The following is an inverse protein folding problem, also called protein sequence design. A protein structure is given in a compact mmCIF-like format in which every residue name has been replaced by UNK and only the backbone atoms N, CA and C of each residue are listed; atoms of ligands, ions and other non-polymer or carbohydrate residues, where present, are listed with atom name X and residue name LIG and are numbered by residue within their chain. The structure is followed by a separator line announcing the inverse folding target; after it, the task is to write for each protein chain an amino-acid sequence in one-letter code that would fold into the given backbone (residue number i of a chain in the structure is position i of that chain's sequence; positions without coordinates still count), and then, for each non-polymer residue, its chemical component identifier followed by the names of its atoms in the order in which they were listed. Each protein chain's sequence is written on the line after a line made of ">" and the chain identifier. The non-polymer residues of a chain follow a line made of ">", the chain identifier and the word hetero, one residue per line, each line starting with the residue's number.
data_IF_675273883745
#
_entry.id   IF_675273883745
#
_cell.length_a   1.000
_cell.length_b   1.000
_cell.length_c   1.000
_cell.angle_alpha   90.00
_cell.angle_beta   90.00
_cell.angle_gamma   90.00
#
_symmetry.space_group_name_H-M   'P 1'
#
loop_
_entity.id
_entity.type
_entity.pdbx_description
1 polymer ?
#
# COMPACT_ATOMS: atom_id res chain seq x y z
N UNK A 1 -0.91 74.41 74.04
CA UNK A 1 -1.68 73.57 74.75
C UNK A 1 -0.70 74.06 75.84
N UNK A 2 -1.54 73.75 77.35
CA UNK A 2 -0.98 73.89 78.62
C UNK A 2 0.07 72.72 78.81
N UNK A 3 1.36 72.89 79.38
CA UNK A 3 2.04 71.49 79.99
C UNK A 3 1.44 70.73 80.93
N UNK A 4 0.87 70.92 81.86
CA UNK A 4 -0.29 70.22 82.66
C UNK A 4 -1.42 69.05 82.05
N UNK A 5 -1.70 70.15 81.22
CA UNK A 5 -2.65 68.98 80.19
C UNK A 5 -1.87 67.72 79.55
N UNK A 6 -0.66 68.02 78.77
CA UNK A 6 0.29 67.38 78.27
C UNK A 6 0.31 65.85 79.16
N UNK A 7 0.33 66.66 80.73
CA UNK A 7 1.01 65.29 81.79
C UNK A 7 -0.05 64.45 81.86
N UNK A 8 -1.21 64.94 82.19
CA UNK A 8 -2.43 64.30 82.30
C UNK A 8 -3.25 63.20 81.37
N UNK A 9 -2.86 64.10 79.99
CA UNK A 9 -2.89 63.23 78.85
C UNK A 9 -2.63 61.83 78.86
N UNK A 10 -0.76 62.26 78.97
CA UNK A 10 0.15 61.03 78.83
C UNK A 10 -0.14 60.25 80.16
N UNK A 11 -0.55 60.90 81.19
CA UNK A 11 -0.80 59.45 82.14
C UNK A 11 -1.72 58.64 82.09
N UNK A 12 -2.60 59.23 81.47
CA UNK A 12 -3.96 58.56 81.40
C UNK A 12 -4.08 57.49 80.20
N UNK A 13 -3.42 57.95 79.19
CA UNK A 13 -2.78 56.89 77.84
C UNK A 13 -1.98 56.06 78.62
N UNK A 14 -1.10 56.42 79.00
CA UNK A 14 0.19 54.90 79.28
C UNK A 14 -0.88 54.18 80.31
N UNK A 15 -1.10 54.36 81.46
CA UNK A 15 -3.02 53.57 82.03
C UNK A 15 -3.66 52.67 81.30
N UNK A 16 -4.20 53.17 80.19
CA UNK A 16 -4.79 52.83 79.07
C UNK A 16 -4.24 51.64 78.47
N UNK A 17 -3.13 52.22 77.71
CA UNK A 17 -2.12 51.15 77.05
C UNK A 17 -0.98 50.87 77.43
N UNK A 18 -0.46 50.11 78.62
CA UNK A 18 1.03 50.57 79.33
C UNK A 18 1.87 49.37 78.51
N UNK A 19 1.40 48.77 77.53
CA UNK A 19 2.44 48.02 76.62
C UNK A 19 2.58 48.82 75.08
N UNK A 20 2.10 49.67 75.39
CA UNK A 20 1.86 50.63 73.79
C UNK A 20 2.80 50.16 72.23
N UNK A 21 4.18 49.81 73.00
CA UNK A 21 5.13 49.58 72.55
C UNK A 21 5.42 47.99 71.72
N UNK A 22 4.85 47.17 72.71
CA UNK A 22 4.67 45.78 72.14
C UNK A 22 3.14 45.44 71.33
N UNK A 23 2.26 46.58 71.52
CA UNK A 23 0.98 46.09 70.72
C UNK A 23 1.79 46.57 69.73
N UNK A 24 2.50 47.76 69.25
CA UNK A 24 3.17 48.40 67.74
C UNK A 24 3.75 47.39 67.19
N UNK A 25 4.69 46.68 67.54
CA UNK A 25 5.86 45.92 67.19
C UNK A 25 4.77 44.53 67.27
N UNK A 26 4.22 43.91 67.34
CA UNK A 26 2.81 42.66 67.04
C UNK A 26 2.70 43.29 65.11
N UNK A 27 1.65 44.75 65.55
CA UNK A 27 0.76 45.12 64.49
C UNK A 27 2.09 45.33 63.44
N UNK A 28 3.09 45.62 63.47
CA UNK A 28 4.34 45.66 62.28
C UNK A 28 4.94 44.61 61.80
N UNK A 29 4.29 43.50 62.45
CA UNK A 29 5.39 42.25 62.42
C UNK A 29 3.92 41.19 61.76
N UNK A 30 2.54 41.67 62.29
CA UNK A 30 1.56 41.10 61.17
C UNK A 30 1.27 42.19 59.83
N UNK A 31 1.87 43.11 59.53
CA UNK A 31 1.68 43.85 58.22
C UNK A 31 3.32 43.43 57.75
N UNK A 32 4.03 42.79 58.11
CA UNK A 32 5.40 42.09 57.62
C UNK A 32 4.67 40.50 56.95
N UNK A 33 4.29 39.70 58.24
CA UNK A 33 3.31 38.96 57.32
C UNK A 33 2.44 38.85 56.09
N UNK A 34 1.63 39.46 56.81
CA UNK A 34 0.85 40.23 55.39
C UNK A 34 1.21 40.29 54.04
N UNK A 35 2.36 41.25 53.87
CA UNK A 35 3.20 41.61 52.77
C UNK A 35 3.78 40.33 52.55
N UNK A 36 4.16 39.85 53.16
CA UNK A 36 5.12 38.38 52.63
C UNK A 36 3.49 37.09 52.00
N UNK A 37 2.45 36.78 52.75
CA UNK A 37 1.40 36.10 52.41
C UNK A 37 0.79 36.86 50.62
N UNK A 38 0.91 38.50 50.36
CA UNK A 38 0.51 38.93 49.31
C UNK A 38 1.48 38.74 48.34
N UNK A 39 2.72 38.67 48.33
CA UNK A 39 3.86 38.28 47.46
C UNK A 39 3.77 37.09 47.49
N UNK A 40 3.19 36.04 48.09
CA UNK A 40 3.09 34.66 48.23
C UNK A 40 2.27 34.19 47.34
N UNK A 41 0.96 35.05 47.13
CA UNK A 41 -0.62 34.34 46.02
C UNK A 41 -0.01 35.10 45.15
N UNK A 42 0.50 35.90 44.53
CA UNK A 42 1.14 36.79 43.00
C UNK A 42 2.15 35.80 42.64
N UNK A 43 2.84 35.57 43.20
CA UNK A 43 3.96 33.99 42.71
C UNK A 43 2.93 32.70 42.18
N UNK A 44 2.11 32.13 43.58
CA UNK A 44 1.14 31.15 43.36
C UNK A 44 0.37 30.97 42.17
N UNK A 45 -0.31 32.92 41.71
CA UNK A 45 -1.24 32.81 40.86
C UNK A 45 -0.47 32.79 39.19
N UNK A 46 1.05 33.64 39.24
CA UNK A 46 1.81 33.13 37.88
C UNK A 46 1.93 31.68 38.09
N UNK A 47 1.94 31.13 38.90
CA UNK A 47 2.77 29.35 38.60
C UNK A 47 1.30 28.98 37.69
N UNK A 48 0.70 29.11 38.25
CA UNK A 48 -0.97 28.20 38.03
C UNK A 48 -1.38 29.03 36.23
N UNK A 49 -0.97 30.33 36.22
CA UNK A 49 -1.14 30.66 34.51
C UNK A 49 0.12 30.49 33.62
N UNK A 50 0.92 30.16 34.49
CA UNK A 50 1.91 29.36 33.51
C UNK A 50 2.06 27.73 33.19
N UNK A 51 1.61 27.63 34.31
CA UNK A 51 1.00 26.14 34.57
C UNK A 51 -0.24 25.50 33.24
N UNK A 52 -0.96 26.12 33.66
CA UNK A 52 -2.48 26.15 32.54
C UNK A 52 -1.97 26.02 30.98
N UNK A 53 -1.10 27.18 30.83
CA UNK A 53 -0.48 27.58 29.53
C UNK A 53 0.51 26.68 29.05
N UNK A 54 1.10 26.00 29.73
CA UNK A 54 2.09 24.40 29.57
C UNK A 54 1.00 23.64 29.11
N UNK A 55 -0.03 23.31 29.95
CA UNK A 55 -0.76 22.45 30.02
C UNK A 55 -2.13 22.20 28.56
N UNK A 56 -2.13 23.79 28.10
CA UNK A 56 -2.61 23.92 26.76
C UNK A 56 -1.99 23.59 25.35
N UNK A 57 -0.43 23.96 25.62
CA UNK A 57 0.60 23.41 25.10
C UNK A 57 0.62 22.28 24.41
N UNK A 58 0.74 21.16 25.75
CA UNK A 58 0.97 19.87 25.45
C UNK A 58 -0.32 18.95 24.88
N UNK A 59 -2.10 19.56 25.55
CA UNK A 59 -2.50 19.24 24.63
C UNK A 59 -3.26 19.48 23.24
N UNK A 60 -2.93 20.80 22.87
CA UNK A 60 -2.36 20.81 21.22
C UNK A 60 -1.21 19.59 20.85
N UNK A 61 -0.60 19.35 21.09
CA UNK A 61 0.42 18.26 20.75
C UNK A 61 -0.37 16.92 20.80
N UNK A 62 -0.93 16.72 21.57
CA UNK A 62 -1.31 14.96 21.96
C UNK A 62 -2.36 14.83 20.95
N UNK A 63 -3.10 16.69 20.61
CA UNK A 63 -4.19 16.08 19.43
C UNK A 63 -3.71 16.21 17.91
N UNK A 64 -2.64 16.72 17.94
CA UNK A 64 -1.89 16.48 16.49
C UNK A 64 -1.28 15.31 16.65
N UNK A 65 -0.79 14.70 17.51
CA UNK A 65 -0.33 13.43 17.50
C UNK A 65 -1.05 12.55 17.23
N UNK A 66 -2.40 12.52 17.78
CA UNK A 66 -3.83 11.40 17.76
C UNK A 66 -4.28 11.83 16.74
N UNK A 67 -4.21 12.72 15.91
CA UNK A 67 -4.67 13.14 14.47
C UNK A 67 -3.77 12.65 12.85
N UNK A 68 -2.43 12.49 13.39
CA UNK A 68 -1.53 12.09 12.99
C UNK A 68 -1.31 10.73 13.06
N UNK A 69 -1.77 9.67 13.99
CA UNK A 69 -2.05 8.52 14.35
C UNK A 69 -3.19 8.21 13.23
N UNK A 70 -4.61 8.58 13.61
CA UNK A 70 -5.15 8.02 12.56
C UNK A 70 -5.52 8.45 11.18
N UNK A 71 -4.28 9.09 10.51
CA UNK A 71 -3.81 9.37 9.18
C UNK A 71 -3.25 8.32 8.75
N UNK A 72 -2.36 7.93 9.73
CA UNK A 72 -1.56 6.50 9.33
C UNK A 72 -1.87 5.67 9.29
N UNK A 73 -2.46 4.85 10.54
CA UNK A 73 -3.82 3.77 10.62
C UNK A 73 -4.41 3.63 9.27
N UNK A 74 -5.36 5.03 8.32
CA UNK A 74 -5.87 4.70 7.30
C UNK A 74 -4.91 4.79 6.41
N UNK A 75 -3.87 5.08 6.04
CA UNK A 75 -3.38 5.21 4.74
C UNK A 75 -2.21 3.78 4.99
N UNK A 76 -2.45 3.05 5.91
CA UNK A 76 -1.65 1.47 6.38
C UNK A 76 -2.65 0.64 5.63
N UNK A 77 -4.02 1.30 6.72
CA UNK A 77 -5.52 0.33 5.34
C UNK A 77 -5.56 0.27 4.58
N UNK A 78 -5.28 1.60 3.74
CA UNK A 78 -4.81 1.27 2.27
C UNK A 78 -3.77 1.05 1.81
N UNK A 79 -2.61 0.61 2.02
CA UNK A 79 -1.46 0.37 1.25
C UNK A 79 -1.75 -1.47 1.20
N UNK A 80 -2.51 -2.00 2.53
CA UNK A 80 -2.81 -3.25 2.61
C UNK A 80 -3.88 -3.81 1.87
N UNK A 81 -4.94 -3.00 1.41
CA UNK A 81 -5.61 -3.15 0.58
C UNK A 81 -5.18 -3.26 -1.24
N UNK A 82 -4.52 -1.89 -1.20
CA UNK A 82 -3.78 -1.83 -3.31
C UNK A 82 -2.93 -3.11 -2.90
N UNK A 83 -2.13 -3.51 -1.91
CA UNK A 83 -1.09 -4.39 -2.03
C UNK A 83 -2.20 -6.04 -2.45
N UNK A 84 -3.09 -5.91 -1.30
CA UNK A 84 -3.66 -7.51 -1.65
C UNK A 84 -4.43 -7.35 -2.90
N UNK A 85 -5.21 -6.32 -3.11
CA UNK A 85 -5.48 -6.72 -4.89
C UNK A 85 -4.12 -6.41 -6.22
N UNK A 86 -3.28 -6.36 -5.48
CA UNK A 86 -2.41 -6.19 -7.12
C UNK A 86 -1.61 -7.54 -6.93
N UNK A 87 -1.60 -8.16 -5.77
CA UNK A 87 -1.43 -9.44 -5.47
C UNK A 87 -2.31 -10.67 -6.33
N UNK A 88 -3.62 -10.54 -6.03
CA UNK A 88 -4.55 -10.92 -6.71
C UNK A 88 -4.25 -11.14 -7.73
N UNK A 89 -4.03 -9.63 -8.36
CA UNK A 89 -3.93 -9.54 -10.21
C UNK A 89 -2.73 -10.22 -10.77
N UNK A 90 -1.95 -10.51 -9.83
CA UNK A 90 -0.54 -11.00 -10.06
C UNK A 90 -0.68 -12.75 -10.00
N UNK A 91 -1.37 -12.74 -9.08
CA UNK A 91 -2.12 -14.49 -9.08
C UNK A 91 -2.87 -14.95 -9.87
N UNK A 92 -4.23 -13.45 -10.60
CA UNK A 92 -4.62 -14.02 -11.62
C UNK A 92 -3.61 -14.47 -13.30
N UNK A 93 -2.49 -13.41 -13.52
CA UNK A 93 -1.66 -13.60 -14.51
C UNK A 93 -1.13 -14.76 -14.90
N UNK A 94 -0.34 -15.19 -13.56
CA UNK A 94 0.03 -16.45 -13.41
C UNK A 94 -0.76 -17.60 -13.70
N UNK A 95 -2.32 -17.81 -13.12
CA UNK A 95 -2.80 -18.97 -13.49
C UNK A 95 -3.21 -18.74 -14.46
N UNK A 96 -3.39 -17.79 -15.18
CA UNK A 96 -3.62 -17.52 -17.03
C UNK A 96 -3.12 -18.37 -17.83
N UNK A 97 -1.68 -17.76 -17.08
CA UNK A 97 -0.08 -18.58 -18.00
C UNK A 97 0.46 -20.08 -17.67
N UNK A 98 -0.04 -20.29 -16.65
CA UNK A 98 0.52 -21.45 -15.69
C UNK A 98 -0.68 -22.74 -15.81
N UNK A 99 -1.86 -22.05 -15.69
CA UNK A 99 -3.46 -23.51 -15.27
C UNK A 99 -3.44 -23.55 -14.05
N UNK A 100 -2.49 -23.47 -13.17
CA UNK A 100 -2.12 -23.18 -11.63
C UNK A 100 -2.20 -21.78 -10.45
N UNK A 101 -2.48 -21.32 -9.93
CA UNK A 101 -2.41 -20.57 -8.75
C UNK A 101 -1.10 -20.48 -7.91
N UNK A 102 -0.76 -19.69 -7.86
CA UNK A 102 0.69 -19.39 -7.09
C UNK A 102 0.36 -19.50 -5.94
N UNK A 103 1.58 -20.35 -5.19
CA UNK A 103 1.56 -20.19 -3.62
C UNK A 103 2.89 -19.83 -2.90
N UNK A 104 2.52 -18.56 -2.57
CA UNK A 104 3.22 -17.63 -2.20
C UNK A 104 3.95 -17.81 -0.77
N UNK A 105 5.26 -17.76 -0.99
CA UNK A 105 6.33 -18.29 0.16
C UNK A 105 7.14 -17.77 0.19
N UNK A 106 8.50 -17.20 1.33
CA UNK A 106 9.51 -16.68 1.25
C UNK A 106 10.50 -17.10 0.61
N UNK A 107 10.52 -18.37 -0.08
CA UNK A 107 11.03 -19.11 -1.20
C UNK A 107 10.73 -18.65 -2.79
N UNK A 108 9.54 -18.37 -2.82
CA UNK A 108 9.11 -17.93 -4.29
C UNK A 108 7.54 -16.68 -3.86
N UNK A 109 8.62 -15.64 -4.49
CA UNK A 109 7.66 -14.79 -4.48
C UNK A 109 7.49 -13.70 -6.34
N UNK A 110 7.09 -12.58 -6.34
CA UNK A 110 6.49 -12.32 -7.22
C UNK A 110 7.46 -12.42 -8.51
N UNK A 111 8.79 -12.03 -8.08
CA UNK A 111 9.67 -11.69 -9.95
C UNK A 111 9.68 -13.90 -10.11
N UNK A 112 9.63 -14.56 -9.07
CA UNK A 112 10.02 -15.47 -9.55
C UNK A 112 8.50 -16.65 -10.04
N UNK A 113 7.52 -15.90 -10.22
CA UNK A 113 6.03 -15.93 -10.36
C UNK A 113 6.06 -15.80 -11.83
N UNK A 114 6.53 -14.20 -11.91
CA UNK A 114 6.91 -14.01 -13.60
C UNK A 114 7.83 -14.78 -14.26
N UNK A 115 9.23 -14.80 -13.64
CA UNK A 115 9.98 -16.00 -14.89
C UNK A 115 9.56 -17.14 -15.17
N UNK A 116 8.57 -17.74 -14.11
CA UNK A 116 8.06 -18.90 -14.52
C UNK A 116 7.12 -18.53 -15.94
N UNK A 117 6.38 -17.23 -15.88
CA UNK A 117 5.19 -16.56 -16.76
C UNK A 117 6.15 -16.47 -18.30
N UNK A 118 7.04 -15.88 -17.96
CA UNK A 118 8.00 -15.83 -19.45
C UNK A 118 8.52 -16.80 -19.81
N UNK A 119 9.15 -17.73 -19.45
CA UNK A 119 9.33 -18.96 -19.85
C UNK A 119 8.35 -19.97 -20.54
N UNK A 120 7.39 -19.77 -19.75
CA UNK A 120 5.84 -20.24 -20.60
C UNK A 120 5.51 -19.77 -21.98
N UNK A 121 5.52 -18.41 -21.66
CA UNK A 121 5.16 -17.78 -23.13
C UNK A 121 6.18 -17.62 -23.99
N UNK A 122 7.79 -18.23 -23.81
CA UNK A 122 8.25 -18.05 -24.63
C UNK A 122 8.62 -19.75 -25.61
N UNK A 123 8.24 -20.30 -24.17
CA UNK A 123 7.93 -21.82 -25.32
C UNK A 123 6.39 -22.04 -25.59
N UNK A 124 5.51 -21.04 -25.66
CA UNK A 124 3.89 -21.29 -25.80
C UNK A 124 4.70 -20.46 -27.61
N UNK A 125 5.19 -19.73 -27.58
CA UNK A 125 5.69 -18.80 -29.11
C UNK A 125 6.64 -19.52 -29.92
N UNK A 126 7.33 -20.34 -29.06
CA UNK A 126 8.88 -21.61 -30.18
C UNK A 126 7.59 -22.55 -30.53
N UNK A 127 6.49 -23.13 -29.65
CA UNK A 127 5.69 -24.18 -30.45
C UNK A 127 4.68 -23.52 -31.41
N UNK A 128 4.12 -22.13 -31.42
CA UNK A 128 3.54 -21.90 -32.34
C UNK A 128 4.27 -21.21 -33.77
N UNK A 129 5.51 -21.13 -34.06
CA UNK A 129 6.63 -20.80 -34.87
C UNK A 129 6.78 -21.43 -35.51
N UNK A 130 7.24 -22.74 -34.81
CA UNK A 130 6.78 -23.47 -35.91
C UNK A 130 6.13 -24.77 -36.98
N UNK A 131 6.41 -24.78 -37.83
CA UNK A 131 6.48 -25.39 -38.98
C UNK A 131 6.35 -26.96 -38.56
N UNK A 132 5.99 -27.85 -38.42
CA UNK A 132 5.42 -28.95 -37.63
C UNK A 132 6.46 -29.72 -38.78
N UNK A 133 7.62 -30.82 -38.76
CA UNK A 133 8.19 -31.72 -39.86
C UNK A 133 7.19 -32.16 -41.10
N UNK A 134 5.78 -32.89 -40.51
CA UNK A 134 4.93 -33.18 -41.01
C UNK A 134 4.26 -32.61 -42.10
N UNK A 135 4.09 -30.84 -41.42
CA UNK A 135 3.84 -29.79 -42.32
C UNK A 135 4.80 -29.54 -43.64
N UNK A 136 6.16 -29.08 -43.33
CA UNK A 136 7.32 -29.56 -44.00
C UNK A 136 7.68 -30.17 -45.23
N UNK A 137 7.26 -31.57 -44.66
CA UNK A 137 7.29 -32.71 -45.83
C UNK A 137 5.74 -32.76 -46.86
N UNK A 138 4.61 -32.29 -46.17
CA UNK A 138 3.57 -32.27 -46.82
C UNK A 138 3.82 -31.16 -48.11
N UNK A 139 4.25 -29.96 -47.73
CA UNK A 139 4.22 -28.91 -48.36
C UNK A 139 5.38 -29.42 -49.94
N UNK A 140 6.71 -30.12 -49.34
CA UNK A 140 7.77 -30.44 -50.49
C UNK A 140 6.88 -31.33 -50.94
N UNK A 141 6.39 -32.72 -50.49
CA UNK A 141 5.79 -33.67 -51.29
C UNK A 141 4.60 -32.53 -52.43
N UNK A 142 4.02 -31.65 -52.09
CA UNK A 142 2.96 -31.09 -52.93
C UNK A 142 3.78 -30.35 -53.66
N UNK A 143 4.62 -29.64 -53.80
CA UNK A 143 5.75 -28.90 -54.71
C UNK A 143 6.12 -30.03 -55.49
N UNK A 144 6.63 -31.17 -55.50
CA UNK A 144 7.18 -31.90 -56.22
C UNK A 144 5.78 -32.90 -57.56
N UNK A 145 4.80 -33.17 -56.67
CA UNK A 145 3.37 -33.95 -57.66
C UNK A 145 2.77 -32.55 -58.44
N UNK A 146 2.84 -31.03 -58.17
CA UNK A 146 3.01 -30.02 -58.55
C UNK A 146 3.51 -29.74 -60.11
N UNK A 147 4.94 -30.64 -59.78
CA UNK A 147 5.80 -30.46 -60.88
C UNK A 147 5.57 -31.00 -61.72
N UNK A 148 4.95 -32.60 -61.43
CA UNK A 148 4.33 -34.06 -61.96
C UNK A 148 3.33 -33.67 -62.81
N UNK A 149 2.41 -32.91 -62.43
CA UNK A 149 0.98 -32.35 -62.80
C UNK A 149 1.66 -31.78 -64.08
N UNK A 150 2.46 -30.64 -64.25
CA UNK A 150 2.64 -29.47 -65.03
C UNK A 150 3.38 -30.24 -65.87
N UNK A 151 3.95 -31.22 -65.99
CA UNK A 151 5.38 -32.62 -66.80
C UNK A 151 4.06 -32.98 -67.33
N UNK A 152 3.45 -33.51 -67.15
CA UNK A 152 2.30 -34.77 -67.92
C UNK A 152 1.54 -34.04 -68.93
N UNK A 153 1.12 -32.51 -68.31
CA UNK A 153 0.24 -31.84 -68.90
C UNK A 153 1.01 -31.40 -70.06
N UNK A 154 2.04 -31.19 -69.96
CA UNK A 154 2.85 -30.62 -70.95
C UNK A 154 3.33 -31.41 -71.92
N UNK A 155 3.42 -32.45 -71.35
CA UNK A 155 3.41 -34.00 -72.54
C UNK A 155 2.26 -34.75 -73.06
N UNK A 156 1.27 -33.88 -73.06
CA UNK A 156 -0.01 -34.24 -73.22
C UNK A 156 -0.48 -35.33 -72.97
N UNK A 157 -0.05 -35.87 -71.21
CA UNK A 157 -0.85 -37.01 -70.58
C UNK A 157 -2.03 -36.56 -69.90
N UNK A 158 -3.26 -35.69 -69.95
CA UNK A 158 -3.61 -35.38 -69.13
C UNK A 158 -4.69 -36.04 -67.88
N UNK A 159 -4.51 -37.62 -68.46
CA UNK A 159 -4.90 -38.73 -67.46
C UNK A 159 -3.96 -38.90 -66.34
N UNK A 160 -2.70 -39.26 -66.13
CA UNK A 160 -1.68 -38.81 -65.31
C UNK A 160 -2.08 -38.18 -64.28
N UNK A 161 -1.77 -36.24 -65.14
CA UNK A 161 -1.93 -35.12 -64.29
C UNK A 161 -3.26 -35.34 -63.38
N UNK A 162 -4.76 -35.91 -63.88
CA UNK A 162 -5.65 -36.55 -63.00
C UNK A 162 -5.60 -36.99 -62.25
N UNK A 163 -5.25 -38.36 -62.46
CA UNK A 163 -4.60 -39.23 -61.32
C UNK A 163 -3.88 -38.85 -60.32
N UNK A 164 -2.94 -37.91 -60.36
CA UNK A 164 -2.44 -37.33 -59.34
C UNK A 164 -2.57 -36.00 -58.55
N UNK A 165 -3.42 -35.64 -59.84
CA UNK A 165 -4.55 -34.46 -59.04
C UNK A 165 -5.68 -34.87 -57.87
N UNK A 166 -6.09 -36.22 -58.32
CA UNK A 166 -6.99 -37.02 -57.47
C UNK A 166 -6.31 -37.40 -55.75
N UNK A 167 -5.07 -38.20 -55.89
CA UNK A 167 -4.65 -38.18 -54.77
C UNK A 167 -4.42 -37.37 -54.11
N UNK A 168 -3.99 -36.16 -54.18
CA UNK A 168 -3.81 -35.08 -53.76
C UNK A 168 -4.52 -33.97 -53.12
N UNK A 169 -5.55 -34.17 -53.70
CA UNK A 169 -7.06 -33.92 -53.17
C UNK A 169 -7.21 -34.67 -51.71
N UNK A 170 -7.54 -35.68 -51.72
CA UNK A 170 -7.10 -37.08 -50.82
C UNK A 170 -6.72 -36.30 -49.65
N UNK A 171 -5.13 -36.62 -50.05
CA UNK A 171 -4.50 -36.21 -49.50
C UNK A 171 -4.52 -34.65 -48.33
N UNK A 172 -4.57 -33.92 -48.79
CA UNK A 172 -4.87 -32.48 -48.34
C UNK A 172 -6.47 -32.65 -47.39
N UNK A 173 -7.34 -33.38 -47.74
CA UNK A 173 -8.90 -33.63 -47.37
C UNK A 173 -8.22 -34.10 -45.77
N UNK A 174 -7.19 -35.30 -45.95
CA UNK A 174 -6.79 -35.98 -44.29
C UNK A 174 -5.99 -35.02 -43.76
N UNK A 175 -5.39 -33.99 -44.02
CA UNK A 175 -4.31 -33.21 -43.49
C UNK A 175 -5.43 -32.04 -42.55
N UNK A 176 -6.47 -31.74 -43.66
CA UNK A 176 -7.49 -30.48 -43.13
C UNK A 176 -8.30 -31.35 -41.84
N UNK A 177 -8.74 -32.86 -41.61
CA UNK A 177 -9.01 -33.20 -40.38
C UNK A 177 -8.36 -33.50 -39.08
N UNK A 178 -6.89 -33.42 -39.48
CA UNK A 178 -6.26 -33.54 -38.45
C UNK A 178 -5.67 -32.44 -37.61
N UNK A 179 -5.74 -30.86 -38.53
CA UNK A 179 -5.38 -29.60 -38.00
C UNK A 179 -7.13 -29.23 -37.55
N UNK A 180 -8.08 -29.65 -37.89
CA UNK A 180 -9.46 -29.28 -36.99
C UNK A 180 -9.51 -29.94 -35.89
N UNK A 181 -8.61 -31.16 -35.85
CA UNK A 181 -8.48 -31.89 -34.20
C UNK A 181 -7.55 -31.31 -33.60
N UNK A 182 -6.29 -30.75 -33.90
CA UNK A 182 -5.31 -29.95 -32.94
C UNK A 182 -6.40 -28.67 -32.04
N UNK A 183 -7.05 -27.78 -33.24
CA UNK A 183 -7.20 -27.07 -32.91
C UNK A 183 -8.29 -26.99 -31.55
N UNK A 184 -9.53 -27.79 -31.61
CA UNK A 184 -10.43 -28.08 -30.91
C UNK A 184 -9.80 -28.57 -29.23
N UNK A 185 -8.22 -29.58 -29.13
CA UNK A 185 -8.07 -29.76 -28.27
C UNK A 185 -6.76 -28.03 -27.29
N UNK A 186 -6.80 -27.43 -27.99
CA UNK A 186 -6.17 -26.25 -27.66
C UNK A 186 -7.50 -25.10 -26.59
N UNK A 187 -8.51 -25.58 -26.91
CA UNK A 187 -9.65 -25.08 -25.87
C UNK A 187 -10.01 -25.27 -24.95
N UNK A 188 -9.23 -26.23 -24.14
CA UNK A 188 -8.98 -26.50 -22.80
C UNK A 188 -8.79 -25.57 -21.55
N UNK A 189 -9.82 -24.59 -21.61
CA UNK A 189 -10.30 -23.48 -21.14
C UNK A 189 -10.87 -24.61 -19.12
N UNK A 190 -10.29 -25.08 -18.32
CA UNK A 190 -11.40 -25.91 -17.43
C UNK A 190 -11.68 -25.08 -16.43
N UNK A 191 -13.11 -24.04 -16.97
CA UNK A 191 -13.59 -23.44 -16.25
C UNK A 191 -14.47 -24.38 -15.02
N UNK A 192 -13.77 -24.16 -13.58
CA UNK A 192 -14.71 -24.46 -12.37
C UNK A 192 -13.94 -23.12 -11.72
#
# INVERSE_FOLDING_TARGET
>A
MNPVSCKLLNEAWKKEFPDEVAIAERMLALLYELEHYKSREERVTKLVLDNSTSWDALYKKLEAAERSIAELERSETQLINERDAAESALADMYQAATGERPEWSNMFGFADAVDVVEERLATLEANQSQTTPTGIQLITEAIGAHGYIVGCLLQGRPDLALEESRKWVSAFGQAAEIVSAQDAAGIGVKGE
#
